data_IF_237651116594
#
_entry.id   IF_237651116594
#
_cell.length_a   1.000
_cell.length_b   1.000
_cell.length_c   1.000
_cell.angle_alpha   90.00
_cell.angle_beta   90.00
_cell.angle_gamma   90.00
#
_symmetry.space_group_name_H-M   'P 1'
#
loop_
_entity.id
_entity.type
_entity.pdbx_description
1 polymer ?
#
# COMPACT_ATOMS: atom_id res chain seq x y z
N UNK A 1 -16.49 -15.22 -32.45
CA UNK A 1 -16.13 -13.34 -31.77
C UNK A 1 -15.58 -13.48 -30.71
N UNK A 2 -14.38 -13.19 -30.08
CA UNK A 2 -13.77 -12.96 -28.76
C UNK A 2 -14.18 -11.33 -28.77
N UNK A 3 -15.27 -10.92 -27.53
CA UNK A 3 -15.18 -9.71 -27.37
C UNK A 3 -14.44 -9.25 -26.13
N UNK A 4 -13.60 -8.44 -26.80
CA UNK A 4 -12.51 -7.51 -25.99
C UNK A 4 -13.01 -6.60 -24.67
N UNK A 5 -13.73 -7.10 -23.96
CA UNK A 5 -13.94 -7.15 -22.57
C UNK A 5 -12.59 -5.67 -21.79
N UNK A 6 -12.34 -5.10 -22.32
CA UNK A 6 -11.57 -4.11 -21.60
C UNK A 6 -12.76 -4.14 -20.36
N UNK A 7 -12.18 -4.94 -19.33
CA UNK A 7 -12.12 -4.38 -17.53
C UNK A 7 -10.97 -3.18 -17.72
N UNK A 8 -11.71 -2.23 -17.93
CA UNK A 8 -10.78 -1.05 -17.56
C UNK A 8 -10.39 -0.75 -15.82
N UNK A 9 -9.34 -1.87 -15.48
CA UNK A 9 -8.96 -1.18 -14.63
C UNK A 9 -8.78 0.15 -14.08
N UNK A 10 -9.49 0.69 -13.48
CA UNK A 10 -9.59 2.43 -13.26
C UNK A 10 -8.38 2.33 -12.91
N UNK A 11 -7.05 2.79 -13.45
CA UNK A 11 -6.16 2.87 -12.47
C UNK A 11 -6.00 4.57 -11.91
N UNK A 12 -6.24 4.33 -10.43
CA UNK A 12 -5.91 5.17 -9.73
C UNK A 12 -4.64 5.78 -9.10
N UNK A 13 -4.27 6.68 -8.83
CA UNK A 13 -2.89 6.99 -8.75
C UNK A 13 -2.39 6.36 -7.37
N UNK A 14 -3.54 6.13 -6.57
CA UNK A 14 -3.22 5.09 -5.22
C UNK A 14 -2.78 4.00 -5.74
N UNK A 15 -3.41 3.31 -6.55
CA UNK A 15 -2.93 2.09 -7.16
C UNK A 15 -1.83 1.91 -7.71
N UNK A 16 -1.33 2.88 -8.49
CA UNK A 16 0.19 3.01 -8.88
C UNK A 16 0.89 3.19 -7.35
N UNK A 17 0.90 4.11 -6.46
CA UNK A 17 1.40 4.51 -5.16
C UNK A 17 2.08 3.16 -4.42
N UNK A 18 0.60 2.29 -4.25
CA UNK A 18 0.77 0.91 -3.77
C UNK A 18 1.03 -0.23 -4.30
N UNK A 19 0.88 -0.42 -5.65
CA UNK A 19 1.79 -1.29 -6.71
C UNK A 19 3.41 -1.06 -6.35
N UNK A 20 4.00 0.40 -7.08
CA UNK A 20 5.18 0.22 -7.09
C UNK A 20 5.83 0.48 -5.39
N UNK A 21 5.02 0.86 -4.44
CA UNK A 21 5.15 0.61 -3.12
C UNK A 21 5.52 -0.57 -2.22
N UNK A 22 5.04 -1.81 -3.30
CA UNK A 22 4.35 -3.34 -2.87
C UNK A 22 5.92 -3.69 -3.66
N UNK A 23 6.29 -3.41 -4.96
CA UNK A 23 7.73 -3.78 -5.94
C UNK A 23 9.25 -3.13 -5.03
N UNK A 24 9.10 -2.30 -4.79
CA UNK A 24 9.98 -1.47 -3.66
C UNK A 24 10.39 -2.48 -2.05
N UNK A 25 9.29 -2.88 -1.69
CA UNK A 25 9.83 -3.42 -0.06
C UNK A 25 9.30 -4.71 -0.08
N UNK A 26 8.38 -5.88 -1.06
CA UNK A 26 9.04 -7.10 -1.72
C UNK A 26 9.99 -7.17 -2.21
N UNK A 27 10.67 -6.68 -3.15
CA UNK A 27 11.81 -7.10 -4.11
C UNK A 27 12.42 -6.64 -3.67
N UNK A 28 12.74 -5.88 -2.58
CA UNK A 28 14.03 -5.24 -1.42
C UNK A 28 14.53 -4.43 -2.77
N UNK A 29 13.66 -3.34 -3.57
CA UNK A 29 14.48 -2.47 -4.51
C UNK A 29 14.96 -1.30 -3.76
N UNK A 30 16.04 -0.65 -4.27
CA UNK A 30 16.27 0.79 -3.73
C UNK A 30 15.16 1.79 -3.59
N UNK A 31 14.72 2.75 -2.72
CA UNK A 31 13.83 3.75 -3.19
C UNK A 31 13.98 4.59 -4.44
N UNK A 32 15.45 4.74 -4.58
CA UNK A 32 15.88 5.70 -5.34
C UNK A 32 15.52 5.16 -7.16
N UNK A 33 14.99 4.16 -6.88
CA UNK A 33 14.17 3.78 -8.44
C UNK A 33 13.00 4.26 -8.47
N UNK A 34 12.25 4.49 -8.02
CA UNK A 34 11.37 5.43 -7.87
C UNK A 34 11.60 6.86 -8.69
N UNK A 35 12.83 7.02 -8.50
CA UNK A 35 13.43 8.80 -9.14
C UNK A 35 13.98 8.96 -10.34
N UNK A 36 14.30 6.97 -10.86
CA UNK A 36 15.51 6.90 -12.07
C UNK A 36 14.50 7.10 -13.25
N UNK A 37 14.71 8.23 -13.97
CA UNK A 37 13.93 8.18 -15.39
C UNK A 37 13.69 7.34 -16.22
N UNK A 38 14.53 6.36 -16.49
CA UNK A 38 14.26 4.93 -17.05
C UNK A 38 12.89 4.69 -16.41
N UNK A 39 12.91 4.03 -15.12
CA UNK A 39 11.80 3.44 -14.22
C UNK A 39 10.54 4.17 -14.88
N UNK A 40 10.40 5.56 -14.06
CA UNK A 40 9.35 6.35 -14.64
C UNK A 40 9.34 6.32 -16.11
N UNK A 41 9.73 6.37 -17.05
CA UNK A 41 9.63 6.42 -18.41
C UNK A 41 8.85 4.92 -18.72
N UNK A 42 9.28 3.77 -18.02
CA UNK A 42 8.43 2.34 -18.34
C UNK A 42 6.91 2.70 -17.34
N UNK A 43 6.82 3.38 -16.79
CA UNK A 43 5.32 3.62 -16.24
C UNK A 43 4.61 4.02 -17.00
N UNK A 44 5.38 5.59 -17.21
CA UNK A 44 4.42 6.12 -18.49
C UNK A 44 4.20 5.32 -20.22
N UNK A 45 5.04 4.34 -20.28
CA UNK A 45 4.91 3.49 -21.47
C UNK A 45 4.02 2.74 -21.26
N UNK A 46 3.71 2.18 -19.99
CA UNK A 46 2.28 1.39 -19.64
C UNK A 46 1.41 1.56 -19.67
N UNK A 47 1.49 3.18 -19.18
CA UNK A 47 0.15 4.05 -19.13
C UNK A 47 0.21 5.01 -20.14
N UNK A 48 0.33 5.34 -21.64
CA UNK A 48 0.56 6.73 -22.20
C UNK A 48 0.17 8.19 -21.65
N UNK A 49 -1.63 7.39 -21.17
CA UNK A 49 -2.49 8.79 -20.48
C UNK A 49 -1.22 9.08 -19.01
N UNK A 50 -0.68 8.27 -18.50
CA UNK A 50 -0.35 8.68 -16.79
C UNK A 50 0.15 10.18 -16.89
N UNK A 51 -0.45 11.57 -15.86
CA UNK A 51 0.07 12.40 -15.94
C UNK A 51 1.26 12.37 -14.88
N UNK A 52 2.15 13.40 -14.58
CA UNK A 52 3.26 13.18 -13.72
C UNK A 52 2.81 13.19 -12.47
N UNK A 53 2.05 14.05 -12.01
CA UNK A 53 1.19 13.87 -10.71
C UNK A 53 0.94 12.02 -10.52
N UNK A 54 0.58 11.14 -11.39
CA UNK A 54 0.26 9.94 -11.06
C UNK A 54 1.51 8.92 -11.03
N UNK A 55 2.57 9.62 -11.34
CA UNK A 55 4.03 8.71 -10.97
C UNK A 55 4.44 9.17 -9.94
N UNK A 56 4.15 7.83 -8.61
CA UNK A 56 4.61 8.51 -7.48
C UNK A 56 6.30 8.27 -7.63
N UNK A 57 6.67 9.78 -6.82
CA UNK A 57 8.35 9.74 -6.74
C UNK A 57 8.90 9.33 -5.50
N UNK A 58 10.39 9.21 -5.12
CA UNK A 58 10.53 8.37 -4.13
C UNK A 58 9.98 8.63 -2.92
N UNK A 59 9.66 10.34 -2.64
CA UNK A 59 9.10 10.42 -1.16
C UNK A 59 7.77 10.67 -1.17
N UNK A 60 6.90 10.26 -2.25
CA UNK A 60 5.48 9.72 -2.08
C UNK A 60 5.37 8.44 -1.47
N UNK A 61 6.41 7.81 -1.83
CA UNK A 61 6.36 6.14 -1.52
C UNK A 61 7.04 6.06 -0.32
N UNK A 62 7.57 6.45 -0.16
CA UNK A 62 7.99 6.14 1.76
C UNK A 62 7.31 6.83 2.73
N UNK A 63 6.92 8.42 2.18
CA UNK A 63 5.18 8.42 3.28
C UNK A 63 4.40 7.31 3.70
N UNK A 64 3.99 6.89 1.41
CA UNK A 64 3.24 5.75 1.77
C UNK A 64 3.33 4.97 3.06
N UNK A 65 4.93 4.28 2.90
CA UNK A 65 5.72 3.27 3.36
C UNK A 65 5.17 3.35 4.76
N UNK A 66 5.62 4.79 5.50
CA UNK A 66 5.41 5.28 6.51
C UNK A 66 4.12 4.53 7.09
N UNK A 67 3.32 5.52 6.26
CA UNK A 67 2.12 5.67 6.86
C UNK A 67 1.03 4.00 6.78
N UNK A 68 1.51 3.47 6.32
CA UNK A 68 1.15 2.36 6.42
C UNK A 68 1.48 1.29 7.25
N UNK A 69 2.60 1.60 7.49
CA UNK A 69 3.46 1.51 8.61
C UNK A 69 2.65 1.69 10.20
N UNK A 70 2.25 2.99 10.28
CA UNK A 70 1.81 3.27 11.21
C UNK A 70 0.81 3.07 11.24
N UNK A 71 -0.28 2.40 10.59
CA UNK A 71 -1.85 2.24 10.41
C UNK A 71 -1.55 0.90 10.79
N UNK A 72 -1.11 -0.02 10.57
CA UNK A 72 -0.83 -1.51 11.46
C UNK A 72 0.19 -1.60 12.56
N UNK A 73 0.50 -0.81 12.96
CA UNK A 73 1.05 -0.68 14.56
C UNK A 73 -0.25 0.20 15.54
N UNK A 74 -1.18 1.07 15.07
CA UNK A 74 -2.19 1.45 15.60
C UNK A 74 -3.31 -0.02 15.67
N UNK A 75 -3.42 -0.55 14.65
CA UNK A 75 -4.21 -1.92 14.42
C UNK A 75 -3.89 -2.63 15.50
N UNK A 76 -2.46 -3.18 15.20
CA UNK A 76 -2.39 -3.94 16.03
C UNK A 76 -2.25 -3.65 17.71
N UNK A 77 -1.94 -2.30 17.76
CA UNK A 77 -2.34 -2.43 19.31
C UNK A 77 -3.55 -2.35 19.90
N UNK A 78 -4.39 -1.86 19.09
CA UNK A 78 -5.80 -2.10 19.49
C UNK A 78 -6.61 -3.68 19.58
N UNK A 79 -5.72 -4.66 18.67
CA UNK A 79 -5.92 -5.56 18.57
C UNK A 79 -5.80 -6.57 19.70
N UNK A 80 -4.34 -6.04 20.28
CA UNK A 80 -3.85 -6.69 21.86
C UNK A 80 -4.71 -6.38 22.72
N UNK A 81 -5.11 -4.64 22.50
CA UNK A 81 -5.67 -4.33 24.07
C UNK A 81 -7.31 -5.31 23.96
N UNK A 82 -7.83 -5.27 22.99
CA UNK A 82 -8.99 -5.92 23.20
C UNK A 82 -8.78 -6.80 23.80
N UNK A 83 -7.94 -7.85 23.37
CA UNK A 83 -7.45 -9.29 23.65
C UNK A 83 -7.30 -9.37 25.48
N UNK A 84 -6.82 -8.20 26.03
CA UNK A 84 -6.48 -8.05 27.52
C UNK A 84 -7.94 -7.82 28.05
N UNK A 85 -8.60 -7.28 27.16
CA UNK A 85 -10.00 -6.84 28.22
C UNK A 85 -10.96 -7.78 28.11
N UNK A 86 -11.17 -8.73 26.96
CA UNK A 86 -11.85 -10.25 26.93
C UNK A 86 -11.04 -11.09 28.33
N UNK A 87 -9.77 -10.88 27.84
CA UNK A 87 -9.54 -12.29 29.20
C UNK A 87 -9.57 -11.95 30.14
N UNK A 88 -10.00 -10.55 30.99
CA UNK A 88 -10.09 -9.97 32.32
C UNK A 88 -11.68 -10.08 32.49
N UNK A 89 -12.22 -9.88 31.61
CA UNK A 89 -13.75 -9.85 31.55
C UNK A 89 -14.20 -11.66 31.62
N UNK A 90 -13.60 -12.39 31.34
CA UNK A 90 -13.79 -13.87 31.19
C UNK A 90 -13.69 -14.54 32.64
N UNK A 91 -11.96 -13.81 33.20
CA UNK A 91 -11.58 -14.35 34.51
C UNK A 91 -12.71 -13.99 35.57
N UNK A 92 -13.25 -13.18 35.90
CA UNK A 92 -14.32 -11.97 36.53
C UNK A 92 -15.79 -12.97 35.87
N UNK A 93 -15.97 -13.25 35.53
CA UNK A 93 -17.24 -13.78 35.54
C UNK A 93 -17.29 -15.91 34.90
N UNK A 94 -16.09 -16.01 35.32
CA UNK A 94 -15.61 -17.33 35.49
C UNK A 94 -15.37 -17.52 37.26
N UNK A 95 -15.29 -16.55 37.69
CA UNK A 95 -15.21 -16.80 39.56
C UNK A 95 -16.68 -16.58 40.82
N UNK A 96 -17.70 -16.19 40.08
CA UNK A 96 -18.64 -16.56 40.76
C UNK A 96 -19.51 -17.50 40.07
#
# INVERSE_FOLDING_TARGET
>A
MFTKVRKVCQFSREDVLHAVAKFVVCDDQSLAVANKATFRNCLVTMRPVAMKTDIPSAHDITTYIHNAFLDFFVQLKSDIQVNDFYYHSALVLATD
#
